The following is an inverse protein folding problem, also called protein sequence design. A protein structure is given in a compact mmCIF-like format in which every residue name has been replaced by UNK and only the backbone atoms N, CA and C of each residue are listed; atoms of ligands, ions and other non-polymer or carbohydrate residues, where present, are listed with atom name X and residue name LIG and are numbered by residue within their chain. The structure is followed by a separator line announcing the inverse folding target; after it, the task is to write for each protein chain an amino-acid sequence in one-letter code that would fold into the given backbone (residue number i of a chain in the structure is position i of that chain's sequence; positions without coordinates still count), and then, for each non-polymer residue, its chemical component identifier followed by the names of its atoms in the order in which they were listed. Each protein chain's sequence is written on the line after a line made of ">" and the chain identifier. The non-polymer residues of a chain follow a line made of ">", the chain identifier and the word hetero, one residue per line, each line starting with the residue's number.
data_IF_785184065993
#
_entry.id   IF_785184065993
#
_cell.length_a   1.000
_cell.length_b   1.000
_cell.length_c   1.000
_cell.angle_alpha   90.00
_cell.angle_beta   90.00
_cell.angle_gamma   90.00
#
_symmetry.space_group_name_H-M   'P 1'
#
loop_
_entity.id
_entity.type
_entity.pdbx_description
1 polymer ?
#
# COMPACT_ATOMS: atom_id res chain seq x y z
N UNK A 1 38.99 13.89 19.80
CA UNK A 1 40.09 12.67 19.67
C UNK A 1 39.07 11.97 18.37
N UNK A 2 40.06 12.01 17.24
CA UNK A 2 40.02 11.41 15.99
C UNK A 2 38.12 10.76 15.42
N UNK A 3 37.59 11.81 14.78
CA UNK A 3 36.75 11.61 13.95
C UNK A 3 37.55 10.51 12.45
N UNK A 4 36.78 9.22 12.50
CA UNK A 4 36.80 8.37 11.96
C UNK A 4 36.16 8.59 10.55
N UNK A 5 37.20 9.05 9.44
CA UNK A 5 36.76 9.32 7.92
C UNK A 5 36.67 8.04 7.88
N UNK A 6 35.38 7.81 7.54
CA UNK A 6 34.59 6.44 6.34
C UNK A 6 36.06 6.70 5.45
N UNK A 7 36.47 5.59 4.86
CA UNK A 7 37.27 5.26 4.09
C UNK A 7 36.72 6.02 2.77
N UNK A 8 37.32 6.65 1.80
CA UNK A 8 36.81 7.17 0.68
C UNK A 8 36.39 5.87 -0.83
N UNK A 9 35.35 5.40 -0.85
CA UNK A 9 34.65 4.57 -1.49
C UNK A 9 35.48 4.82 -2.82
N UNK A 10 35.64 3.59 -3.16
CA UNK A 10 36.86 3.17 -4.87
C UNK A 10 35.59 3.51 -5.43
N UNK A 11 36.01 4.52 -6.43
CA UNK A 11 34.99 4.95 -7.87
C UNK A 11 34.45 3.68 -8.82
N UNK A 12 34.49 2.43 -8.47
CA UNK A 12 33.98 1.22 -8.56
C UNK A 12 32.51 1.09 -7.92
N UNK A 13 32.87 0.73 -6.39
CA UNK A 13 31.98 0.73 -5.51
C UNK A 13 30.89 1.70 -5.59
N UNK A 14 31.55 3.37 -6.12
CA UNK A 14 30.51 4.01 -6.39
C UNK A 14 29.70 4.20 -7.63
N UNK A 15 30.07 3.32 -8.82
CA UNK A 15 29.83 2.93 -9.91
C UNK A 15 28.74 1.70 -9.75
N UNK A 16 28.88 0.79 -8.54
CA UNK A 16 28.06 -0.40 -8.66
C UNK A 16 26.87 0.02 -7.60
N UNK A 17 27.07 1.06 -6.50
CA UNK A 17 25.98 1.80 -5.91
C UNK A 17 24.99 2.52 -6.54
N UNK A 18 25.60 3.46 -7.30
CA UNK A 18 24.70 4.12 -8.51
C UNK A 18 23.66 3.49 -9.64
N UNK A 19 24.52 2.27 -10.31
CA UNK A 19 23.41 1.07 -10.95
C UNK A 19 22.41 0.40 -10.43
N UNK A 20 22.84 0.21 -9.17
CA UNK A 20 21.67 -0.47 -7.79
C UNK A 20 20.49 0.66 -7.62
N UNK A 21 20.94 1.45 -7.32
CA UNK A 21 19.98 2.78 -7.10
C UNK A 21 19.01 3.07 -8.45
N UNK A 22 19.59 2.94 -9.49
CA UNK A 22 18.99 3.00 -10.80
C UNK A 22 18.50 1.94 -11.33
N UNK A 23 18.55 0.95 -10.66
CA UNK A 23 17.62 -0.31 -10.97
C UNK A 23 16.41 -0.68 -10.38
N UNK A 24 16.88 -0.04 -8.90
CA UNK A 24 15.57 -0.24 -8.14
C UNK A 24 14.46 1.07 -8.39
N UNK A 25 15.35 2.01 -8.91
CA UNK A 25 14.15 3.31 -8.97
C UNK A 25 13.08 3.04 -10.67
N UNK A 26 13.86 2.29 -11.42
CA UNK A 26 12.66 1.72 -12.85
C UNK A 26 12.54 0.30 -12.33
N UNK A 27 12.70 -0.73 -11.35
CA UNK A 27 11.44 -0.82 -11.15
C UNK A 27 10.50 -0.50 -10.38
N UNK A 28 10.66 0.04 -9.13
CA UNK A 28 9.45 0.95 -8.68
C UNK A 28 8.74 1.50 -10.16
N UNK A 29 9.23 2.01 -10.77
CA UNK A 29 8.60 2.77 -12.50
C UNK A 29 7.73 2.20 -12.92
N UNK A 30 8.73 0.35 -13.29
CA UNK A 30 7.59 -0.70 -13.97
C UNK A 30 6.40 -1.07 -13.31
N UNK A 31 6.97 -1.11 -11.86
CA UNK A 31 5.52 -1.35 -11.10
C UNK A 31 4.41 -0.35 -11.36
N UNK A 32 4.67 0.64 -10.93
CA UNK A 32 3.96 1.78 -10.85
C UNK A 32 3.14 1.10 -12.05
N UNK A 33 4.00 1.92 -13.52
CA UNK A 33 3.16 1.73 -14.79
C UNK A 33 2.40 0.36 -15.09
N UNK A 34 2.95 -0.64 -14.40
CA UNK A 34 1.74 -1.79 -14.73
C UNK A 34 0.21 -1.75 -13.72
N UNK A 35 0.87 -1.29 -12.57
CA UNK A 35 -0.26 -1.30 -12.02
C UNK A 35 -1.09 -0.24 -12.23
N UNK A 36 -0.88 0.68 -12.26
CA UNK A 36 -2.09 2.18 -13.31
C UNK A 36 -2.52 1.51 -14.36
N UNK A 37 -2.17 0.46 -15.51
CA UNK A 37 -2.20 0.09 -17.07
C UNK A 37 -2.85 -1.19 -16.83
N UNK A 38 -3.48 -1.86 -15.67
CA UNK A 38 -3.19 -3.21 -15.27
C UNK A 38 -4.37 -3.69 -16.09
N UNK A 39 -5.63 -3.01 -16.32
CA UNK A 39 -6.60 -3.59 -17.19
C UNK A 39 -6.18 -3.72 -18.60
N UNK A 40 -5.44 -2.50 -19.26
CA UNK A 40 -5.49 -2.47 -20.75
C UNK A 40 -4.12 -3.59 -20.73
N UNK A 41 -3.13 -3.62 -19.89
CA UNK A 41 -1.81 -4.49 -20.45
C UNK A 41 -2.36 -6.05 -20.26
N UNK A 42 -3.31 -6.02 -19.19
CA UNK A 42 -3.50 -7.71 -19.06
C UNK A 42 -4.54 -8.23 -20.67
N UNK A 43 -5.43 -7.27 -21.04
CA UNK A 43 -6.02 -7.61 -22.40
C UNK A 43 -5.17 -7.32 -23.61
N UNK A 44 -4.06 -6.42 -23.97
CA UNK A 44 -3.32 -6.51 -25.32
C UNK A 44 -2.19 -7.64 -24.94
N UNK A 45 -1.80 -8.13 -23.33
CA UNK A 45 -0.45 -9.00 -23.60
C UNK A 45 -1.20 -10.17 -23.81
N UNK A 46 -2.48 -10.75 -23.25
CA UNK A 46 -2.99 -11.96 -23.55
C UNK A 46 -3.55 -12.21 -24.64
N UNK A 47 -3.49 -10.83 -25.88
CA UNK A 47 -3.80 -10.86 -27.21
C UNK A 47 -2.57 -11.32 -27.95
N UNK A 48 -0.98 -10.78 -27.18
CA UNK A 48 0.00 -11.42 -27.63
C UNK A 48 0.76 -12.28 -27.46
N UNK A 49 -0.08 -13.97 -26.47
CA UNK A 49 0.44 -14.23 -25.53
C UNK A 49 1.76 -14.25 -24.58
N UNK A 50 1.49 -13.01 -24.52
CA UNK A 50 2.45 -12.67 -23.24
C UNK A 50 2.37 -12.28 -21.94
N UNK A 51 1.26 -12.68 -21.49
CA UNK A 51 0.40 -12.13 -20.49
C UNK A 51 1.69 -12.56 -19.04
N UNK A 52 2.93 -13.60 -19.30
CA UNK A 52 3.26 -13.57 -18.08
C UNK A 52 4.10 -12.36 -17.83
N UNK A 53 4.43 -11.41 -18.95
CA UNK A 53 5.01 -10.40 -18.97
C UNK A 53 4.73 -9.07 -17.48
N UNK A 54 3.33 -9.32 -17.52
CA UNK A 54 2.89 -8.19 -16.32
C UNK A 54 3.34 -8.73 -15.22
N UNK A 55 4.03 -9.47 -14.68
CA UNK A 55 4.15 -10.00 -13.51
C UNK A 55 5.67 -9.55 -13.50
N UNK A 56 6.54 -9.27 -14.57
CA UNK A 56 7.78 -9.12 -14.42
C UNK A 56 8.25 -7.78 -13.15
N UNK A 57 7.45 -6.79 -13.32
CA UNK A 57 8.24 -5.93 -11.81
C UNK A 57 8.38 -6.24 -10.80
N UNK A 58 7.22 -7.41 -10.79
CA UNK A 58 7.32 -7.93 -9.33
C UNK A 58 7.95 -8.86 -8.66
N UNK A 59 8.55 -10.10 -9.85
CA UNK A 59 9.65 -11.04 -9.88
C UNK A 59 10.67 -9.68 -9.67
N UNK A 60 11.43 -8.71 -10.15
CA UNK A 60 12.14 -7.65 -10.26
C UNK A 60 12.10 -7.26 -8.73
N UNK A 61 10.95 -6.79 -7.94
CA UNK A 61 11.01 -6.41 -6.78
C UNK A 61 11.80 -7.51 -5.83
N UNK A 62 11.32 -8.75 -5.99
CA UNK A 62 11.27 -9.87 -5.02
C UNK A 62 12.71 -10.05 -5.35
N UNK A 63 13.64 -9.96 -6.49
CA UNK A 63 14.94 -10.32 -6.97
C UNK A 63 15.82 -9.42 -5.78
N UNK A 64 15.35 -8.00 -6.49
CA UNK A 64 16.23 -6.75 -5.57
C UNK A 64 16.22 -6.84 -4.09
N UNK A 65 14.86 -7.12 -3.42
CA UNK A 65 14.68 -7.42 -2.03
C UNK A 65 15.67 -8.71 -1.70
N UNK A 66 15.69 -9.86 -2.31
CA UNK A 66 16.70 -10.88 -1.73
C UNK A 66 18.06 -10.25 -1.88
N UNK A 67 18.52 -9.46 -3.38
CA UNK A 67 19.66 -8.91 -2.66
C UNK A 67 19.88 -7.99 -2.00
N UNK A 68 19.30 -6.97 -1.74
CA UNK A 68 19.63 -6.15 -0.75
C UNK A 68 19.63 -6.79 1.16
N UNK A 69 18.82 -7.85 1.36
CA UNK A 69 18.36 -9.04 2.45
C UNK A 69 20.26 -9.40 2.34
N UNK A 70 20.77 -9.85 1.49
CA UNK A 70 21.70 -10.27 1.36
C UNK A 70 23.31 -9.42 1.79
N UNK A 71 22.68 -8.14 1.63
CA UNK A 71 24.35 -7.17 1.60
C UNK A 71 23.71 -6.34 2.85
N UNK A 72 22.77 -5.91 3.37
CA UNK A 72 22.44 -4.82 4.39
C UNK A 72 22.28 -5.93 5.50
N UNK A 73 22.93 -4.67 6.80
CA UNK A 73 22.37 -5.02 8.27
C UNK A 73 21.12 -4.47 8.81
N UNK A 74 20.40 -5.28 8.92
CA UNK A 74 18.88 -5.30 9.16
C UNK A 74 18.98 -5.26 10.57
N UNK A 75 18.44 -4.14 11.53
CA UNK A 75 17.84 -4.45 12.59
C UNK A 75 17.33 -5.52 13.02
N UNK A 76 17.16 -6.16 14.75
CA UNK A 76 16.80 -6.73 14.80
C UNK A 76 15.43 -7.75 14.88
N UNK A 77 14.55 -6.27 14.78
CA UNK A 77 13.01 -6.24 14.76
C UNK A 77 12.55 -7.06 13.38
N UNK A 78 13.52 -6.59 11.95
CA UNK A 78 13.43 -6.82 10.90
C UNK A 78 13.16 -8.24 10.64
N UNK A 79 14.95 -9.11 11.71
CA UNK A 79 14.66 -10.02 11.48
C UNK A 79 13.90 -11.26 12.17
N UNK A 80 13.37 -10.57 12.86
CA UNK A 80 11.80 -11.26 13.50
C UNK A 80 11.17 -10.90 12.59
N UNK A 81 10.74 -10.20 12.25
CA UNK A 81 9.43 -10.23 11.37
C UNK A 81 9.42 -10.93 9.96
N UNK A 82 11.02 -10.98 9.30
CA UNK A 82 10.99 -11.64 8.09
C UNK A 82 11.46 -13.16 8.82
N UNK A 83 11.69 -13.40 9.44
CA UNK A 83 11.63 -15.18 10.00
C UNK A 83 10.79 -15.19 10.38
N UNK A 84 9.39 -14.54 11.04
CA UNK A 84 7.77 -15.09 10.89
C UNK A 84 7.29 -15.25 9.65
N UNK A 85 7.82 -14.54 8.96
CA UNK A 85 7.43 -15.21 7.16
C UNK A 85 7.39 -16.63 7.02
N UNK A 86 8.51 -17.07 7.29
CA UNK A 86 8.51 -18.86 6.82
C UNK A 86 7.41 -19.42 7.75
N UNK A 87 7.28 -19.08 9.47
CA UNK A 87 6.87 -19.62 10.47
C UNK A 87 5.50 -19.92 9.54
N UNK A 88 4.67 -18.81 9.52
CA UNK A 88 3.25 -18.57 8.87
C UNK A 88 3.15 -19.44 7.30
N UNK A 89 3.99 -19.32 6.83
CA UNK A 89 3.96 -20.25 5.73
C UNK A 89 3.97 -21.85 6.04
N UNK A 90 4.97 -22.33 7.30
CA UNK A 90 5.08 -23.80 7.63
C UNK A 90 3.63 -24.07 8.12
N UNK A 91 3.14 -22.95 8.93
CA UNK A 91 1.25 -22.99 9.42
C UNK A 91 0.27 -23.14 7.80
N UNK A 92 0.69 -22.69 6.95
CA UNK A 92 -0.42 -22.46 5.98
C UNK A 92 -0.21 -24.09 5.45
N UNK A 93 0.84 -24.64 5.47
CA UNK A 93 1.09 -25.72 4.37
C UNK A 93 0.48 -26.91 5.64
N UNK A 94 0.64 -26.76 7.00
CA UNK A 94 -0.19 -27.67 7.96
C UNK A 94 -1.38 -27.65 7.57
N UNK A 95 -2.15 -26.20 7.51
CA UNK A 95 -3.78 -25.75 7.43
C UNK A 95 -4.00 -26.10 5.71
N UNK A 96 -3.29 -26.85 5.24
CA UNK A 96 -3.77 -27.22 3.75
C UNK A 96 -3.24 -26.25 2.41
N UNK A 97 -2.71 -25.54 2.90
CA UNK A 97 -2.10 -24.82 1.74
C UNK A 97 -1.48 -25.65 0.25
N UNK A 98 -1.00 -25.03 -0.45
CA UNK A 98 -0.34 -25.95 -1.19
C UNK A 98 1.31 -24.87 -1.47
N UNK A 99 2.31 -25.37 -1.56
CA UNK A 99 3.72 -24.85 -1.98
C UNK A 99 3.54 -23.38 -2.91
N UNK A 100 2.52 -23.24 -3.48
CA UNK A 100 2.52 -22.30 -4.48
C UNK A 100 1.47 -21.35 -4.07
N UNK A 101 0.83 -21.82 -3.06
CA UNK A 101 0.16 -20.51 -1.81
C UNK A 101 1.27 -20.06 -1.45
N UNK A 102 2.01 -20.35 -0.64
CA UNK A 102 3.17 -19.61 -0.15
C UNK A 102 4.01 -18.49 -1.42
N UNK A 103 4.28 -19.39 -2.34
CA UNK A 103 5.01 -18.57 -3.21
C UNK A 103 4.51 -17.44 -4.15
N UNK A 104 2.99 -17.25 -4.01
CA UNK A 104 2.28 -16.67 -4.58
C UNK A 104 2.14 -15.75 -3.67
N UNK A 105 1.60 -15.63 -2.44
CA UNK A 105 1.70 -14.80 -1.16
C UNK A 105 2.51 -13.87 -1.37
N UNK A 106 4.16 -14.40 -1.58
CA UNK A 106 5.58 -13.89 -1.57
C UNK A 106 5.33 -12.84 -2.71
N UNK A 107 4.94 -12.80 -3.87
CA UNK A 107 4.58 -12.57 -5.01
C UNK A 107 3.60 -11.36 -5.07
N UNK A 108 2.39 -11.53 -3.53
CA UNK A 108 1.74 -10.15 -3.74
C UNK A 108 2.47 -8.98 -2.40
N UNK A 109 3.36 -9.51 -1.53
CA UNK A 109 4.03 -8.91 -0.65
C UNK A 109 5.35 -8.40 -0.96
N UNK A 110 5.79 -8.45 -2.61
CA UNK A 110 6.92 -8.64 -3.30
C UNK A 110 7.41 -7.03 -2.95
N UNK A 111 5.94 -6.22 -3.66
CA UNK A 111 6.12 -4.93 -3.29
C UNK A 111 6.48 -3.89 -2.03
N UNK A 112 5.98 -4.44 -0.77
CA UNK A 112 6.29 -3.79 0.54
C UNK A 112 7.68 -4.28 1.23
N UNK A 113 7.88 -5.67 0.67
CA UNK A 113 9.30 -6.25 1.13
C UNK A 113 10.60 -5.17 0.07
N UNK A 114 9.99 -4.98 -0.84
CA UNK A 114 10.78 -3.87 -2.16
C UNK A 114 11.16 -2.90 -1.43
N UNK A 115 9.96 -2.15 -0.90
CA UNK A 115 10.12 -1.07 0.14
C UNK A 115 10.29 -0.76 0.65
N UNK A 116 10.43 -1.68 1.56
CA UNK A 116 11.27 -1.80 3.32
C UNK A 116 12.40 -1.61 2.91
N UNK A 117 13.22 -2.21 2.02
CA UNK A 117 14.90 -1.95 1.97
C UNK A 117 15.34 -1.31 0.83
N UNK A 118 14.89 -1.25 -0.35
CA UNK A 118 14.90 0.04 -1.29
C UNK A 118 14.38 1.17 -1.39
N UNK A 119 13.61 1.63 -0.34
CA UNK A 119 12.81 2.81 0.16
C UNK A 119 13.86 4.21 0.08
N UNK A 120 15.01 3.75 0.53
CA UNK A 120 16.03 5.22 0.57
C UNK A 120 16.51 5.43 -0.74
N UNK A 121 16.74 4.42 -1.81
CA UNK A 121 17.14 4.61 -2.76
C UNK A 121 16.35 5.25 -3.82
N UNK A 122 14.85 4.93 -3.85
CA UNK A 122 13.56 5.66 -4.20
C UNK A 122 13.27 6.75 -3.83
N UNK A 123 13.47 7.21 -2.53
CA UNK A 123 13.48 8.51 -1.87
C UNK A 123 15.16 9.61 -2.67
N UNK A 124 16.52 9.22 -2.47
CA UNK A 124 17.07 9.70 -3.61
C UNK A 124 17.09 10.14 -4.69
N UNK A 125 15.90 9.30 -5.50
CA UNK A 125 15.80 10.02 -7.11
C UNK A 125 14.13 10.38 -6.82
N UNK A 126 13.84 10.75 -5.59
CA UNK A 126 12.38 11.37 -5.86
C UNK A 126 11.93 12.46 -7.05
N UNK A 127 13.16 12.95 -7.71
CA UNK A 127 12.52 13.89 -8.58
C UNK A 127 11.58 13.06 -9.64
N UNK A 128 12.84 11.88 -10.28
CA UNK A 128 12.17 11.46 -11.35
C UNK A 128 11.26 10.46 -11.19
N UNK A 129 10.91 9.80 -9.95
CA UNK A 129 9.34 9.39 -9.48
C UNK A 129 8.80 9.99 -9.63
N UNK A 130 8.69 11.16 -9.51
CA UNK A 130 7.56 12.47 -9.25
C UNK A 130 7.54 12.70 -10.55
N UNK A 131 8.24 12.85 -11.50
CA UNK A 131 7.58 13.29 -12.62
C UNK A 131 6.42 11.94 -13.68
N UNK A 132 7.29 10.55 -13.15
CA UNK A 132 6.39 9.22 -13.66
C UNK A 132 5.46 9.27 -13.29
N UNK A 133 4.88 9.73 -11.78
CA UNK A 133 3.74 9.81 -11.03
C UNK A 133 2.99 10.77 -11.56
N UNK A 134 3.63 11.78 -11.62
CA UNK A 134 2.51 12.62 -12.40
C UNK A 134 1.88 12.18 -13.97
N UNK A 135 2.77 11.96 -14.75
CA UNK A 135 2.32 11.08 -16.10
C UNK A 135 1.24 10.09 -15.75
N UNK A 136 2.01 9.09 -14.59
CA UNK A 136 0.82 8.50 -14.25
C UNK A 136 -0.32 8.49 -13.74
N UNK A 137 -0.88 9.92 -13.05
CA UNK A 137 -1.74 10.25 -12.77
C UNK A 137 -2.87 11.14 -13.65
N UNK A 138 -2.09 11.63 -14.52
CA UNK A 138 -2.42 12.22 -15.95
C UNK A 138 -2.72 10.72 -16.75
N UNK A 139 -2.47 9.72 -16.81
CA UNK A 139 -2.86 8.96 -17.36
C UNK A 139 -4.04 8.29 -16.69
N UNK A 140 -4.52 8.51 -15.17
CA UNK A 140 -5.34 7.73 -14.71
C UNK A 140 -6.65 8.67 -15.07
N UNK A 141 -6.40 9.89 -15.12
CA UNK A 141 -7.87 11.01 -14.92
C UNK A 141 -7.78 10.66 -16.92
N UNK A 142 -7.26 10.59 -18.05
CA UNK A 142 -7.47 10.45 -19.27
C UNK A 142 -8.39 8.71 -19.06
N UNK A 143 -7.74 7.50 -18.69
CA UNK A 143 -8.44 6.47 -17.83
C UNK A 143 -9.69 6.63 -18.26
N UNK A 144 -9.86 7.50 -16.40
CA UNK A 144 -11.36 7.67 -16.53
C UNK A 144 -12.05 8.05 -17.29
N UNK A 145 -11.78 9.66 -18.27
CA UNK A 145 -12.37 10.13 -19.32
C UNK A 145 -12.97 8.84 -20.24
N UNK A 146 -12.11 7.73 -20.90
CA UNK A 146 -12.05 7.00 -21.63
C UNK A 146 -13.07 5.67 -21.16
N UNK A 147 -13.31 5.43 -20.22
CA UNK A 147 -13.90 4.17 -19.79
C UNK A 147 -15.48 4.97 -19.40
N UNK A 148 -15.47 6.78 -19.10
CA UNK A 148 -16.69 7.11 -19.22
C UNK A 148 -17.35 7.20 -20.23
N UNK A 149 -16.83 7.80 -21.32
CA UNK A 149 -17.49 8.26 -22.50
C UNK A 149 -17.45 7.26 -23.59
N UNK A 150 -16.40 5.91 -23.36
CA UNK A 150 -16.69 4.96 -24.93
C UNK A 150 -16.13 4.17 -24.16
N UNK A 151 -16.82 2.73 -25.10
CA UNK A 151 -16.70 1.52 -24.29
C UNK A 151 -15.15 1.06 -24.38
N UNK A 152 -14.50 0.82 -23.65
CA UNK A 152 -13.18 -0.19 -23.35
C UNK A 152 -13.08 -1.35 -23.90
N UNK A 153 -12.32 -1.75 -24.66
CA UNK A 153 -12.21 -3.36 -24.92
C UNK A 153 -12.10 -4.22 -23.81
N UNK A 154 -11.22 -3.71 -22.93
CA UNK A 154 -10.97 -4.20 -21.47
C UNK A 154 -11.65 -4.85 -20.54
N UNK A 155 -13.06 -3.80 -20.31
CA UNK A 155 -13.93 -4.00 -19.55
C UNK A 155 -14.47 -5.44 -19.27
N UNK A 156 -14.68 -5.69 -18.22
CA UNK A 156 -15.08 -7.41 -17.57
C UNK A 156 -14.26 -8.50 -18.56
N UNK A 157 -12.91 -8.22 -18.95
CA UNK A 157 -12.63 -8.99 -19.65
C UNK A 157 -11.59 -10.11 -18.45
N UNK A 158 -11.91 -11.31 -18.83
CA UNK A 158 -10.90 -12.22 -17.64
C UNK A 158 -10.02 -13.34 -18.95
N UNK A 159 -9.31 -13.76 -18.16
CA UNK A 159 -7.99 -14.48 -19.23
C UNK A 159 -7.90 -16.33 -18.03
N UNK A 160 -6.92 -16.94 -18.68
CA UNK A 160 -6.48 -18.41 -17.93
C UNK A 160 -5.03 -17.90 -18.10
N UNK A 161 -4.54 -18.03 -16.97
CA UNK A 161 -2.60 -18.66 -16.80
C UNK A 161 -2.53 -19.24 -15.74
N UNK A 162 -1.68 -20.42 -16.54
CA UNK A 162 -1.57 -21.75 -15.47
C UNK A 162 -2.72 -22.42 -14.94
N UNK A 163 -3.68 -23.03 -16.41
CA UNK A 163 -5.36 -23.39 -15.95
C UNK A 163 -6.22 -22.76 -15.19
N UNK A 164 -5.87 -21.50 -14.34
CA UNK A 164 -6.76 -21.07 -13.65
C UNK A 164 -7.03 -19.57 -14.08
N UNK A 165 -8.50 -19.29 -13.98
CA UNK A 165 -9.17 -18.19 -14.47
C UNK A 165 -9.16 -17.04 -13.73
N UNK A 166 -8.72 -15.87 -14.20
CA UNK A 166 -7.76 -14.92 -13.65
C UNK A 166 -8.69 -13.38 -13.95
N UNK A 167 -9.46 -13.08 -13.38
CA UNK A 167 -10.29 -11.49 -14.04
C UNK A 167 -9.12 -10.08 -13.97
N UNK A 168 -9.27 -9.96 -15.59
CA UNK A 168 -8.17 -9.05 -15.75
C UNK A 168 -8.73 -8.05 -16.01
N UNK A 169 -10.18 -7.53 -15.70
CA UNK A 169 -10.43 -6.24 -15.25
C UNK A 169 -12.14 -6.67 -14.95
N UNK A 170 -12.62 -6.25 -13.45
CA UNK A 170 -14.43 -6.52 -13.11
C UNK A 170 -14.88 -5.60 -13.38
N UNK A 171 -15.77 -6.20 -13.95
CA UNK A 171 -17.04 -5.48 -14.21
C UNK A 171 -18.17 -5.40 -13.29
N UNK A 172 -18.07 -4.11 -11.97
CA UNK A 172 -18.71 -4.12 -10.99
C UNK A 172 -19.32 -2.97 -10.69
N UNK A 173 -21.14 -3.42 -11.34
CA UNK A 173 -22.27 -3.02 -10.95
C UNK A 173 -22.38 -2.36 -9.79
N UNK A 174 -22.76 -0.69 -9.43
CA UNK A 174 -22.97 -0.82 -7.85
C UNK A 174 -24.82 0.15 -8.05
N UNK A 175 -25.73 -0.80 -7.99
CA UNK A 175 -27.04 -0.06 -8.33
C UNK A 175 -27.36 -0.17 -9.95
N UNK A 176 -27.56 1.18 -10.41
CA UNK A 176 -27.86 1.48 -11.88
C UNK A 176 -26.44 2.14 -12.54
N UNK A 177 -25.54 2.23 -11.48
CA UNK A 177 -24.29 3.04 -11.85
C UNK A 177 -23.13 2.19 -11.94
N UNK A 178 -21.99 2.38 -13.53
CA UNK A 178 -21.06 1.71 -13.60
C UNK A 178 -20.07 2.33 -13.45
N UNK A 179 -19.34 0.97 -12.25
CA UNK A 179 -17.79 1.88 -11.79
C UNK A 179 -16.79 2.11 -12.87
N UNK A 180 -16.53 3.24 -12.90
CA UNK A 180 -15.26 3.45 -13.95
C UNK A 180 -14.07 3.09 -13.10
N UNK A 181 -13.21 1.92 -13.57
CA UNK A 181 -12.26 1.62 -13.37
C UNK A 181 -10.44 1.96 -14.18
N UNK A 182 -11.24 2.98 -15.56
CA UNK A 182 -10.75 3.07 -16.39
C UNK A 182 -9.43 2.32 -16.73
N UNK A 183 -7.72 2.66 -16.98
CA UNK A 183 -7.17 1.80 -17.38
C UNK A 183 -6.69 0.49 -15.98
N UNK A 184 -6.91 0.68 -15.14
CA UNK A 184 -6.61 -0.40 -13.99
C UNK A 184 -7.83 -1.39 -14.16
N UNK A 185 -7.32 -2.80 -13.24
CA UNK A 185 -8.04 -3.84 -12.94
C UNK A 185 -9.63 -3.11 -12.59
N UNK A 186 -9.60 -2.61 -11.00
CA UNK A 186 -10.88 -2.33 -10.77
C UNK A 186 -10.97 -1.02 -10.56
N UNK A 187 -12.16 -0.36 -9.80
CA UNK A 187 -12.41 1.26 -9.65
C UNK A 187 -11.53 1.14 -8.49
N UNK A 188 -11.92 0.72 -7.38
CA UNK A 188 -11.27 0.91 -6.05
C UNK A 188 -9.77 1.00 -5.84
N UNK A 189 -9.22 0.53 -6.85
CA UNK A 189 -7.73 0.29 -7.42
C UNK A 189 -7.17 1.56 -7.62
N UNK A 190 -7.69 1.71 -8.87
CA UNK A 190 -7.47 3.15 -9.59
C UNK A 190 -7.56 4.47 -8.73
N UNK A 191 -8.60 4.36 -7.82
CA UNK A 191 -9.23 5.54 -6.76
C UNK A 191 -7.67 5.59 -5.14
N UNK A 192 -7.58 4.33 -5.45
CA UNK A 192 -6.24 3.88 -4.41
C UNK A 192 -4.81 4.78 -4.81
N UNK A 193 -4.64 4.53 -6.23
CA UNK A 193 -3.20 4.81 -7.58
C UNK A 193 -3.77 6.56 -7.30
N UNK A 194 -4.68 7.13 -7.36
CA UNK A 194 -5.01 8.53 -7.48
C UNK A 194 -5.14 9.15 -6.33
N UNK A 195 -5.43 8.44 -5.27
CA UNK A 195 -5.13 9.54 -3.78
C UNK A 195 -3.11 9.00 -3.61
N UNK A 196 -2.87 8.27 -3.78
CA UNK A 196 -1.40 7.76 -3.44
C UNK A 196 -0.68 8.66 -4.34
N UNK A 197 -0.78 8.99 -5.80
CA UNK A 197 -0.26 9.89 -6.47
C UNK A 197 -0.31 11.27 -6.13
N UNK A 198 -1.60 11.81 -5.89
CA UNK A 198 -1.99 13.20 -5.45
C UNK A 198 -1.05 13.23 -4.50
N UNK A 199 -0.85 12.40 -3.42
CA UNK A 199 -0.23 12.50 -2.10
C UNK A 199 1.22 12.82 -2.37
N UNK A 200 1.82 11.82 -3.05
CA UNK A 200 2.94 11.91 -2.95
C UNK A 200 3.36 13.32 -3.85
N UNK A 201 2.55 13.91 -4.95
CA UNK A 201 2.75 14.92 -5.65
C UNK A 201 2.84 16.59 -5.19
N UNK A 202 2.34 15.73 -3.61
CA UNK A 202 2.00 17.29 -2.82
C UNK A 202 3.58 17.28 -2.19
N UNK A 203 4.51 16.71 -2.23
CA UNK A 203 5.63 16.89 -2.00
C UNK A 203 6.43 17.94 -2.73
N UNK A 204 5.74 18.30 -3.83
CA UNK A 204 6.47 18.94 -4.55
C UNK A 204 5.81 20.41 -4.46
N UNK A 205 5.12 20.43 -4.19
CA UNK A 205 4.25 21.25 -4.04
C UNK A 205 4.59 22.26 -3.42
N UNK A 206 4.99 23.73 -4.00
CA UNK A 206 5.84 24.75 -3.34
C UNK A 206 5.31 25.82 -3.02
N UNK A 207 3.72 25.71 -3.43
CA UNK A 207 2.08 26.42 -3.12
C UNK A 207 1.57 26.28 -2.59
N UNK A 208 0.67 27.23 -2.04
CA UNK A 208 -0.63 26.71 -1.32
C UNK A 208 -1.96 26.20 -2.72
N UNK A 209 -1.57 26.99 -3.54
CA UNK A 209 -2.45 26.75 -4.96
C UNK A 209 -1.66 25.94 -5.25
N UNK A 210 -0.84 25.13 -5.77
CA UNK A 210 -0.64 24.43 -6.16
C UNK A 210 -0.74 22.68 -5.57
N UNK A 211 -1.00 22.79 -3.94
CA UNK A 211 -1.35 21.51 -3.27
C UNK A 211 -2.78 22.09 -3.55
N UNK A 212 -3.56 22.80 -3.16
CA UNK A 212 -5.32 22.61 -3.46
C UNK A 212 -5.33 22.72 -4.74
N UNK A 213 -4.61 22.33 -5.93
CA UNK A 213 -5.10 22.02 -7.04
C UNK A 213 -4.61 19.97 -7.11
N UNK A 214 -4.12 20.07 -6.69
CA UNK A 214 -3.33 18.16 -6.20
C UNK A 214 -4.68 17.94 -5.82
N UNK A 215 -5.08 18.73 -4.44
CA UNK A 215 -6.07 17.90 -3.70
C UNK A 215 -7.39 18.34 -4.39
N UNK A 216 -8.01 19.33 -5.07
CA UNK A 216 -9.00 18.98 -5.72
C UNK A 216 -8.73 17.91 -6.70
N UNK A 217 -8.02 17.59 -7.88
CA UNK A 217 -7.64 17.16 -8.83
C UNK A 217 -8.03 15.63 -8.47
N UNK A 218 -7.52 15.62 -6.90
CA UNK A 218 -7.32 14.34 -6.61
C UNK A 218 -8.56 14.21 -5.86
N UNK A 219 -9.42 14.37 -5.36
CA UNK A 219 -10.90 14.54 -5.12
C UNK A 219 -11.63 14.00 -6.35
N UNK A 220 -11.88 15.11 -6.89
CA UNK A 220 -12.65 14.95 -8.41
C UNK A 220 -12.36 13.98 -8.95
N UNK A 221 -11.04 13.55 -9.15
CA UNK A 221 -10.67 11.97 -9.71
C UNK A 221 -10.57 10.79 -8.94
N UNK A 222 -11.15 11.04 -7.64
CA UNK A 222 -11.41 10.36 -6.80
C UNK A 222 -12.80 9.86 -7.23
N UNK A 223 -13.69 10.70 -6.89
CA UNK A 223 -15.57 10.82 -6.70
C UNK A 223 -16.02 10.13 -8.29
N UNK A 224 -14.99 10.34 -9.05
CA UNK A 224 -15.46 9.99 -10.82
C UNK A 224 -15.51 8.45 -10.88
N UNK A 225 -14.71 7.68 -9.78
CA UNK A 225 -14.82 6.25 -9.91
C UNK A 225 -15.76 5.56 -9.28
N UNK A 226 -16.47 6.29 -8.36
CA UNK A 226 -17.58 6.23 -7.61
C UNK A 226 -17.44 5.43 -6.75
N UNK A 227 -15.68 5.26 -6.07
CA UNK A 227 -15.50 4.54 -4.27
C UNK A 227 -15.23 5.33 -3.99
N UNK A 228 -16.20 5.34 -2.54
CA UNK A 228 -16.76 6.71 -1.64
C UNK A 228 -15.30 6.16 -0.38
N UNK A 229 -15.23 5.10 -0.29
CA UNK A 229 -14.18 5.15 1.00
C UNK A 229 -12.86 5.90 0.73
N UNK A 230 -12.30 5.41 -0.57
CA UNK A 230 -10.79 6.35 -0.80
C UNK A 230 -11.02 7.51 -1.12
N UNK A 231 -12.71 8.08 -1.44
CA UNK A 231 -12.75 9.83 -1.49
C UNK A 231 -12.66 10.44 -0.18
N UNK A 232 -13.23 9.56 0.95
CA UNK A 232 -13.39 10.01 2.22
C UNK A 232 -12.39 10.05 2.97
N UNK A 233 -11.05 8.94 2.79
CA UNK A 233 -10.25 8.68 3.44
C UNK A 233 -9.38 10.17 2.99
N UNK A 234 -9.48 10.21 1.30
CA UNK A 234 -8.18 11.03 0.86
C UNK A 234 -8.97 12.53 1.92
N UNK A 235 -10.29 12.62 1.83
CA UNK A 235 -10.81 13.77 2.06
C UNK A 235 -10.18 14.06 3.99
N UNK A 236 -10.33 13.54 4.69
CA UNK A 236 -9.67 13.21 5.58
C UNK A 236 -8.47 13.12 5.54
N UNK A 237 -8.06 12.39 5.09
CA UNK A 237 -6.25 12.89 5.20
C UNK A 237 -5.66 14.42 4.81
N UNK A 238 -6.41 15.00 3.90
CA UNK A 238 -6.35 17.00 3.43
C UNK A 238 -7.02 17.29 4.89
N UNK A 239 -7.89 16.96 5.59
CA UNK A 239 -8.20 17.47 6.87
C UNK A 239 -6.39 17.15 8.19
N UNK A 240 -6.21 16.27 7.61
CA UNK A 240 -5.38 15.96 8.84
C UNK A 240 -3.91 16.71 8.33
N UNK A 241 -3.92 16.77 6.74
CA UNK A 241 -2.96 18.06 6.64
C UNK A 241 -3.21 19.32 7.05
N UNK A 242 -4.38 19.79 6.94
CA UNK A 242 -4.76 21.45 7.17
C UNK A 242 -4.05 21.13 8.46
N UNK A 243 -5.04 20.45 9.44
CA UNK A 243 -4.90 20.44 10.92
C UNK A 243 -3.56 20.45 12.06
N UNK A 244 -2.25 19.79 10.97
CA UNK A 244 -1.56 19.37 11.91
C UNK A 244 -0.55 20.36 12.55
N UNK A 245 -1.12 22.07 13.00
CA UNK A 245 -0.71 23.00 13.29
C UNK A 245 -1.24 23.01 14.93
N UNK A 246 -2.43 21.87 14.95
CA UNK A 246 -3.08 21.55 16.17
C UNK A 246 -2.74 20.40 16.61
N UNK A 247 -2.23 20.00 17.96
CA UNK A 247 -1.11 18.48 18.07
C UNK A 247 -2.38 18.00 18.88
N UNK A 248 -3.32 18.10 19.76
CA UNK A 248 -4.44 17.36 20.14
C UNK A 248 -5.41 16.54 19.00
N UNK A 249 -5.53 17.74 18.05
CA UNK A 249 -7.24 17.25 17.16
C UNK A 249 -5.72 15.78 15.96
N UNK A 250 -4.54 16.07 15.92
CA UNK A 250 -4.16 15.43 15.06
C UNK A 250 -4.14 14.02 15.46
N UNK A 251 -3.43 13.97 17.09
CA UNK A 251 -3.34 12.42 17.41
C UNK A 251 -4.10 12.00 17.55
N UNK A 252 -5.97 13.07 18.16
CA UNK A 252 -6.95 12.38 17.96
C UNK A 252 -7.36 11.42 16.60
N UNK A 253 -7.02 12.33 15.46
CA UNK A 253 -7.56 11.81 13.78
C UNK A 253 -6.22 10.24 13.73
N UNK A 254 -5.03 10.77 14.21
CA UNK A 254 -4.32 9.83 14.17
C UNK A 254 -4.72 8.11 14.49
N UNK A 255 -5.09 7.99 15.98
CA UNK A 255 -5.74 7.31 17.17
C UNK A 255 -7.06 6.57 16.25
N UNK A 256 -7.82 7.66 15.88
CA UNK A 256 -9.77 7.37 15.44
C UNK A 256 -8.99 6.56 14.07
N UNK A 257 -8.16 6.68 13.17
CA UNK A 257 -7.94 6.38 12.39
C UNK A 257 -7.40 4.78 12.40
N UNK A 258 -6.51 4.53 12.99
CA UNK A 258 -6.21 2.94 13.53
C UNK A 258 -7.23 2.14 14.47
N UNK A 259 -7.68 3.38 15.65
CA UNK A 259 -8.82 2.18 16.26
C UNK A 259 -9.99 2.54 15.35
N UNK A 260 -10.52 3.10 14.70
CA UNK A 260 -12.02 3.14 13.70
C UNK A 260 -11.43 1.89 12.90
N UNK A 261 -10.53 1.45 11.96
CA UNK A 261 -10.41 0.20 11.71
C UNK A 261 -10.28 -1.64 12.57
N UNK A 262 -9.54 -1.00 13.99
CA UNK A 262 -10.18 -2.26 14.48
C UNK A 262 -11.68 -2.40 15.09
N UNK A 263 -12.41 -1.27 15.32
CA UNK A 263 -13.64 -1.25 15.90
C UNK A 263 -14.58 -1.73 14.58
N UNK A 264 -14.43 -1.46 13.36
CA UNK A 264 -15.64 -1.59 12.54
C UNK A 264 -15.90 -3.24 12.61
N UNK A 265 -15.08 -4.17 12.26
CA UNK A 265 -15.01 -5.28 12.63
C UNK A 265 -15.51 -5.82 13.92
N UNK A 266 -15.21 -5.96 14.66
CA UNK A 266 -15.83 -5.82 16.14
C UNK A 266 -16.95 -5.35 16.02
N UNK A 267 -17.54 -4.59 16.03
CA UNK A 267 -18.93 -4.20 16.30
C UNK A 267 -19.84 -4.96 14.75
N UNK A 268 -19.49 -5.22 14.00
CA UNK A 268 -20.34 -6.28 13.42
C UNK A 268 -20.12 -8.16 13.99
N UNK A 269 -19.19 -8.34 14.95
CA UNK A 269 -19.46 -9.52 15.91
C UNK A 269 -20.81 -9.10 16.75
N UNK A 270 -20.44 -8.04 17.50
CA UNK A 270 -21.72 -7.82 18.64
C UNK A 270 -22.73 -7.53 18.16
N UNK A 271 -23.07 -6.65 17.57
CA UNK A 271 -23.88 -5.94 17.13
C UNK A 271 -25.00 -6.29 15.63
N UNK A 272 -26.73 -6.75 16.07
CA UNK A 272 -27.32 -6.93 14.79
C UNK A 272 -27.57 -6.14 14.28
N UNK A 273 -27.05 -5.91 12.71
CA UNK A 273 -27.41 -4.85 11.90
C UNK A 273 -28.60 -5.11 10.73
N UNK A 274 -29.57 -4.47 10.60
CA UNK A 274 -30.12 -4.47 9.94
C UNK A 274 -29.87 -4.93 8.48
N UNK A 275 -30.38 -6.33 8.06
CA UNK A 275 -30.10 -6.86 6.71
C UNK A 275 -30.63 -6.17 5.99
N UNK A 276 -31.86 -5.99 6.31
CA UNK A 276 -32.86 -4.57 4.78
C UNK A 276 -31.67 -3.49 4.60
N UNK A 277 -30.70 -2.93 4.86
CA UNK A 277 -30.33 -2.25 4.59
C UNK A 277 -29.04 -2.61 3.01
N UNK A 278 -28.91 -3.82 3.79
CA UNK A 278 -28.08 -4.73 2.64
C UNK A 278 -28.63 -4.27 1.19
N UNK A 279 -29.82 -5.02 1.13
CA UNK A 279 -30.96 -4.90 0.22
C UNK A 279 -31.29 -3.50 -0.42
N UNK A 280 -31.05 -2.47 0.00
CA UNK A 280 -31.32 -1.30 -0.58
C UNK A 280 -30.61 -0.54 -1.17
N UNK A 281 -31.43 0.36 -2.10
CA UNK A 281 -30.76 1.14 -2.81
C UNK A 281 -29.62 2.21 -2.26
N UNK A 282 -29.44 2.39 -1.00
CA UNK A 282 -28.74 3.33 -0.30
C UNK A 282 -27.19 3.16 -0.08
N UNK A 283 -26.99 4.80 -0.18
CA UNK A 283 -25.55 4.89 -0.71
C UNK A 283 -24.34 3.89 0.53
N UNK A 284 -24.67 3.39 1.45
CA UNK A 284 -24.39 2.69 2.75
C UNK A 284 -24.52 1.52 2.39
N UNK A 285 -25.04 0.70 1.43
CA UNK A 285 -25.68 -0.75 1.01
C UNK A 285 -24.30 -1.22 1.01
N UNK A 286 -23.19 -1.41 0.21
CA UNK A 286 -21.84 -2.01 0.42
C UNK A 286 -21.25 -2.25 1.83
N UNK A 287 -21.30 -0.94 2.65
CA UNK A 287 -20.45 -1.00 3.79
C UNK A 287 -21.58 -1.88 5.05
N UNK A 288 -22.78 -2.01 4.88
CA UNK A 288 -23.48 -2.91 5.70
C UNK A 288 -23.74 -4.29 5.03
N UNK A 289 -23.19 -4.69 3.84
CA UNK A 289 -22.99 -5.83 3.38
C UNK A 289 -21.67 -6.69 3.91
N UNK A 290 -20.86 -5.64 4.70
CA UNK A 290 -19.39 -6.20 4.87
C UNK A 290 -19.62 -6.34 6.54
N UNK A 291 -20.54 -5.39 7.00
CA UNK A 291 -21.18 -5.25 8.87
C UNK A 291 -21.85 -6.72 8.74
N UNK A 292 -22.50 -6.91 7.95
CA UNK A 292 -23.76 -8.24 7.87
C UNK A 292 -23.28 -9.73 7.65
N UNK A 293 -22.58 -9.60 6.61
CA UNK A 293 -22.29 -10.75 5.53
C UNK A 293 -20.60 -11.00 5.50
N UNK A 294 -20.19 -10.30 5.01
CA UNK A 294 -18.21 -10.17 4.87
C UNK A 294 -17.27 -10.58 6.18
N UNK A 295 -17.58 -9.84 7.05
CA UNK A 295 -16.70 -9.85 8.40
C UNK A 295 -16.72 -10.84 9.42
N UNK A 296 -18.34 -11.13 9.28
CA UNK A 296 -18.59 -11.97 10.08
C UNK A 296 -18.71 -13.77 9.77
N UNK A 297 -18.82 -13.90 7.90
CA UNK A 297 -18.58 -15.09 7.59
C UNK A 297 -16.84 -15.53 7.38
N UNK A 298 -16.24 -14.55 7.48
CA UNK A 298 -14.75 -14.83 7.83
C UNK A 298 -14.74 -15.56 8.78
N UNK A 299 -15.27 -14.64 9.96
CA UNK A 299 -14.82 -15.19 10.96
C UNK A 299 -15.22 -16.40 11.66
N UNK A 300 -16.16 -17.06 10.96
CA UNK A 300 -16.86 -18.15 11.31
C UNK A 300 -15.82 -19.26 10.87
N UNK A 301 -15.68 -18.73 9.80
CA UNK A 301 -14.34 -19.69 8.89
C UNK A 301 -12.72 -19.91 9.70
N UNK A 302 -12.25 -18.73 10.05
CA UNK A 302 -11.41 -18.67 11.17
C UNK A 302 -11.80 -19.73 12.29
N UNK A 303 -12.84 -19.45 12.92
CA UNK A 303 -13.24 -20.15 13.97
C UNK A 303 -13.52 -21.74 14.00
N UNK A 304 -14.44 -21.74 12.82
CA UNK A 304 -14.50 -23.94 13.05
C UNK A 304 -13.18 -24.65 13.11
N UNK A 305 -12.58 -24.03 11.99
CA UNK A 305 -11.31 -25.04 12.40
C UNK A 305 -9.91 -24.62 13.79
N UNK A 306 -10.56 -23.43 14.36
CA UNK A 306 -9.99 -23.02 15.49
C UNK A 306 -8.59 -21.96 15.34
N UNK A 307 -8.56 -21.42 14.08
CA UNK A 307 -7.33 -20.20 13.50
C UNK A 307 -7.07 -18.98 14.15
N UNK A 308 -8.42 -18.55 15.15
CA UNK A 308 -8.43 -17.40 15.72
C UNK A 308 -7.55 -16.64 15.97
N UNK A 309 -6.80 -17.48 16.85
CA UNK A 309 -5.22 -17.19 17.51
C UNK A 309 -4.19 -16.88 16.56
N UNK A 310 -3.83 -18.21 15.85
CA UNK A 310 -2.34 -18.39 15.09
C UNK A 310 -2.73 -18.02 13.99
N UNK A 311 -3.75 -17.59 13.35
CA UNK A 311 -3.90 -17.29 12.13
C UNK A 311 -4.33 -18.78 10.95
N UNK A 312 -4.68 -18.30 9.82
CA UNK A 312 -4.87 -19.89 9.20
C UNK A 312 -3.46 -19.30 8.27
N UNK A 313 -2.63 -18.65 8.44
CA UNK A 313 -0.82 -18.77 7.71
C UNK A 313 -0.55 -18.06 6.35
N UNK A 314 0.33 -17.99 6.17
CA UNK A 314 0.82 -17.12 5.33
C UNK A 314 0.88 -17.87 3.58
N UNK A 315 -0.27 -17.85 2.82
CA UNK A 315 -0.93 -18.21 1.68
C UNK A 315 -2.29 -18.22 1.80
N UNK A 316 -2.73 -18.81 2.72
CA UNK A 316 -4.06 -18.91 3.21
C UNK A 316 -5.44 -17.92 3.16
N UNK A 317 -4.94 -16.58 2.59
CA UNK A 317 -5.97 -15.76 2.20
C UNK A 317 -5.69 -14.45 0.96
N UNK A 318 -6.84 -14.08 0.30
CA UNK A 318 -6.38 -13.28 -0.52
C UNK A 318 -6.50 -13.70 -1.95
N UNK A 319 -5.97 -12.94 -3.19
CA UNK A 319 -5.77 -13.54 -4.21
C UNK A 319 -4.87 -14.98 -4.22
N UNK A 320 -4.19 -14.86 -3.11
CA UNK A 320 -3.53 -16.50 -3.40
C UNK A 320 -4.78 -17.32 -3.40
N UNK A 321 -6.08 -17.47 -2.14
CA UNK A 321 -6.51 -18.38 -2.41
C UNK A 321 -7.37 -18.33 -3.94
N UNK A 322 -7.72 -17.24 -4.20
CA UNK A 322 -8.63 -16.91 -5.75
C UNK A 322 -7.65 -17.85 -6.72
N UNK A 323 -6.07 -18.11 -6.63
CA UNK A 323 -5.13 -18.51 -7.45
C UNK A 323 -5.17 -20.04 -7.01
N UNK A 324 -5.09 -20.05 -5.96
CA UNK A 324 -4.91 -22.13 -5.80
C UNK A 324 -5.90 -21.88 -4.42
N UNK A 325 -7.04 -22.38 -4.70
CA UNK A 325 -8.01 -22.42 -3.57
C UNK A 325 -7.81 -23.89 -2.46
N UNK A 326 -8.10 -23.89 -1.80
CA UNK A 326 -8.02 -25.05 -0.82
C UNK A 326 -9.62 -25.41 -0.34
N UNK A 327 -9.91 -26.57 -0.73
CA UNK A 327 -11.20 -26.84 -0.22
C UNK A 327 -11.48 -26.50 0.89
N UNK A 328 -12.99 -26.09 0.57
CA UNK A 328 -13.95 -25.99 2.53
C UNK A 328 -13.42 -24.20 3.00
N UNK A 329 -12.70 -23.82 2.01
CA UNK A 329 -12.33 -22.04 2.47
C UNK A 329 -12.39 -21.09 1.64
N UNK A 330 -13.56 -21.40 0.56
CA UNK A 330 -13.66 -20.21 -0.30
C UNK A 330 -13.91 -18.76 0.00
N UNK A 331 -14.67 -18.43 1.12
CA UNK A 331 -14.64 -17.24 1.47
C UNK A 331 -13.36 -16.90 2.33
N UNK A 332 -12.47 -17.23 1.77
CA UNK A 332 -10.84 -16.51 2.68
C UNK A 332 -10.62 -15.91 0.99
N UNK A 333 -11.14 -15.40 -0.15
CA UNK A 333 -10.81 -14.40 -1.22
C UNK A 333 -10.68 -13.39 -0.75
N UNK A 334 -11.65 -13.15 -0.33
CA UNK A 334 -11.97 -11.08 -0.03
C UNK A 334 -12.23 -11.09 1.14
N UNK A 335 -12.00 -10.19 2.02
CA UNK A 335 -12.44 -9.89 2.98
C UNK A 335 -13.14 -8.03 3.46
N UNK A 336 -12.03 -7.20 2.10
CA UNK A 336 -12.72 -5.80 2.23
C UNK A 336 -11.86 -5.19 3.83
N UNK A 337 -10.92 -5.44 4.27
CA UNK A 337 -10.53 -4.83 5.79
C UNK A 337 -9.44 -5.51 5.69
N UNK A 338 -8.22 -4.46 5.44
CA UNK A 338 -6.98 -4.55 5.97
C UNK A 338 -6.71 -5.62 7.42
N UNK A 339 -7.47 -4.93 8.47
CA UNK A 339 -7.37 -5.85 9.77
C UNK A 339 -7.44 -7.13 9.66
N UNK A 340 -8.66 -7.40 9.28
CA UNK A 340 -9.51 -8.71 9.19
C UNK A 340 -8.41 -9.63 8.54
N UNK A 341 -7.77 -9.15 7.04
CA UNK A 341 -6.73 -9.90 6.40
C UNK A 341 -5.87 -9.88 6.89
N UNK A 342 -5.05 -8.89 8.17
CA UNK A 342 -4.21 -9.42 8.92
C UNK A 342 -4.31 -10.15 9.98
N UNK A 343 -5.22 -10.30 10.37
CA UNK A 343 -5.42 -11.41 11.30
C UNK A 343 -6.27 -12.69 10.78
N UNK A 344 -6.47 -12.79 9.09
CA UNK A 344 -6.51 -14.27 8.94
C UNK A 344 -5.15 -14.74 8.41
N UNK A 345 -4.32 -14.12 8.17
CA UNK A 345 -3.11 -14.73 7.62
C UNK A 345 -2.13 -14.73 9.24
N UNK A 346 -1.85 -13.60 10.25
CA UNK A 346 -1.13 -13.72 11.30
C UNK A 346 -1.87 -13.85 12.46
N UNK A 347 -3.20 -14.13 12.59
CA UNK A 347 -3.88 -14.29 13.95
C UNK A 347 -3.64 -12.99 15.08
N UNK A 348 -3.70 -12.92 16.23
CA UNK A 348 -3.25 -11.79 16.72
C UNK A 348 -2.48 -11.03 16.43
N UNK A 349 -1.00 -11.70 15.96
CA UNK A 349 -0.02 -11.06 15.97
C UNK A 349 -0.47 -10.03 14.40
N UNK A 350 -1.47 -10.10 13.40
CA UNK A 350 -1.97 -9.94 12.31
C UNK A 350 -2.52 -8.50 13.16
N UNK A 351 -3.35 -8.64 14.37
CA UNK A 351 -3.55 -7.32 14.92
C UNK A 351 -2.88 -6.36 15.90
N UNK A 352 -1.80 -6.95 16.35
CA UNK A 352 -0.62 -6.38 16.93
C UNK A 352 0.07 -5.67 15.69
N UNK A 353 0.43 -6.17 14.59
CA UNK A 353 0.84 -5.70 13.46
C UNK A 353 -0.05 -4.46 12.93
N UNK A 354 -0.97 -4.49 12.87
CA UNK A 354 -1.89 -3.07 12.35
C UNK A 354 -2.07 -2.04 13.31
N UNK A 355 -2.47 -2.29 14.79
CA UNK A 355 -1.72 -1.48 15.68
C UNK A 355 -0.45 -0.85 15.82
N UNK A 356 0.60 -1.30 15.59
CA UNK A 356 1.68 -0.48 15.21
C UNK A 356 1.90 0.72 14.21
N UNK A 357 0.74 0.81 13.32
CA UNK A 357 0.36 1.92 12.38
C UNK A 357 0.75 3.17 13.50
N UNK A 358 -0.12 2.92 14.27
CA UNK A 358 -0.18 4.52 15.49
C UNK A 358 1.25 4.57 15.70
N UNK A 359 2.29 3.96 16.17
CA UNK A 359 3.50 4.54 16.86
C UNK A 359 4.14 5.09 15.32
N UNK A 360 3.72 4.49 14.51
CA UNK A 360 4.46 4.89 12.96
C UNK A 360 4.22 6.09 12.42
N UNK A 361 2.76 6.30 13.08
CA UNK A 361 1.90 7.77 12.00
C UNK A 361 2.51 8.92 13.45
N UNK A 362 2.89 8.74 14.66
CA UNK A 362 3.09 9.64 15.63
C UNK A 362 4.53 9.85 15.58
N UNK A 363 5.55 8.96 15.25
CA UNK A 363 7.40 9.08 14.69
C UNK A 363 7.21 9.99 13.82
N UNK A 364 6.45 9.76 12.36
CA UNK A 364 6.20 10.87 11.23
C UNK A 364 5.88 12.06 11.47
N UNK A 365 4.50 12.17 12.69
CA UNK A 365 4.12 13.06 12.76
C UNK A 365 5.05 14.12 13.47
N UNK A 366 5.75 13.56 14.40
CA UNK A 366 6.96 14.63 15.28
C UNK A 366 8.37 14.55 14.16
N UNK A 367 8.80 13.77 13.17
CA UNK A 367 9.61 14.56 11.91
C UNK A 367 8.83 15.32 11.48
N UNK A 368 9.70 16.78 11.37
CA UNK A 368 9.61 18.10 10.56
C UNK A 368 9.34 18.01 9.14
N UNK A 369 10.71 16.95 9.04
CA UNK A 369 10.71 17.11 7.61
C UNK A 369 9.59 16.85 6.39
N UNK A 370 9.60 17.36 4.96
CA UNK A 370 8.78 16.82 4.38
C UNK A 370 8.32 15.78 3.62
N UNK A 371 10.07 14.91 3.87
CA UNK A 371 9.94 13.39 3.37
C UNK A 371 8.64 12.83 4.71
N UNK A 372 9.01 12.70 5.32
CA UNK A 372 7.80 12.18 6.58
C UNK A 372 6.55 13.11 6.69
N UNK A 373 6.36 14.39 6.33
CA UNK A 373 5.15 14.87 6.31
C UNK A 373 4.42 14.30 4.78
N UNK A 374 4.92 14.09 3.89
CA UNK A 374 4.66 13.10 2.93
C UNK A 374 3.87 11.66 2.95
N UNK A 375 4.96 10.90 3.48
CA UNK A 375 5.11 9.69 3.76
C UNK A 375 3.55 9.58 5.11
N UNK A 376 3.93 10.40 5.96
CA UNK A 376 2.18 9.71 6.93
C UNK A 376 0.86 10.40 6.23
N UNK A 377 1.23 11.40 5.90
CA UNK A 377 -0.32 11.65 4.74
C UNK A 377 -0.46 9.95 3.57
N UNK A 378 0.63 9.78 3.23
CA UNK A 378 0.47 8.48 2.22
C UNK A 378 0.06 7.17 3.24
N UNK A 379 0.40 7.10 4.51
CA UNK A 379 0.25 5.89 4.81
C UNK A 379 -1.04 6.24 6.17
N UNK A 380 -0.96 6.90 6.18
CA UNK A 380 -2.99 7.38 6.75
C UNK A 380 -4.04 7.28 5.82
N UNK A 381 -3.87 7.70 4.99
CA UNK A 381 -4.57 7.47 4.15
C UNK A 381 -4.57 6.44 3.23
N UNK A 382 -3.69 5.30 3.33
CA UNK A 382 -3.98 3.93 3.06
C UNK A 382 -4.68 3.08 4.37
N UNK A 383 -3.89 3.57 5.36
CA UNK A 383 -4.99 3.17 6.72
C UNK A 383 -6.29 3.24 6.68
N UNK A 384 -6.71 4.46 6.81
CA UNK A 384 -8.17 4.80 6.09
C UNK A 384 -9.11 4.02 4.82
N UNK A 385 -8.75 3.89 3.60
CA UNK A 385 -8.71 2.81 2.29
C UNK A 385 -9.10 1.48 3.19
N UNK A 386 -7.77 1.07 3.82
CA UNK A 386 -7.63 -0.45 4.56
C UNK A 386 -8.90 -0.63 5.44
N UNK A 387 -9.99 0.05 5.75
CA UNK A 387 -11.05 0.00 6.50
C UNK A 387 -12.02 -0.65 5.88
N UNK A 388 -12.05 -0.80 4.51
CA UNK A 388 -13.23 -1.60 3.87
C UNK A 388 -12.53 -1.87 2.79
N UNK A 389 -11.34 -2.44 2.09
CA UNK A 389 -10.47 -2.67 1.16
C UNK A 389 -9.08 -3.35 1.76
N UNK A 390 -9.04 -4.23 0.84
CA UNK A 390 -7.75 -5.50 1.07
C UNK A 390 -6.46 -4.69 0.44
N UNK A 391 -6.23 -4.09 1.54
CA UNK A 391 -5.20 -2.87 0.96
C UNK A 391 -3.40 -3.92 0.42
N UNK A 392 -3.19 -5.04 1.00
CA UNK A 392 -2.31 -5.64 0.25
C UNK A 392 -2.24 -6.62 -0.85
N UNK A 393 -3.76 -6.35 -1.58
CA UNK A 393 -3.65 -7.14 -2.88
C UNK A 393 -3.07 -5.72 -3.22
N UNK A 394 -2.96 -4.38 -3.03
CA UNK A 394 -2.70 -3.29 -4.15
C UNK A 394 -1.39 -2.86 -4.25
N UNK A 395 -0.55 -3.51 -4.94
CA UNK A 395 0.82 -3.28 -4.81
C UNK A 395 1.85 -1.95 -4.88
N UNK A 396 0.88 -1.03 -5.18
CA UNK A 396 1.25 0.42 -5.27
C UNK A 396 1.18 0.70 -3.95
N UNK A 397 0.10 0.05 -2.68
CA UNK A 397 -0.01 0.50 -1.75
C UNK A 397 0.92 0.22 -0.89
N UNK A 398 1.91 -1.23 -0.91
CA UNK A 398 1.83 -1.87 -0.55
C UNK A 398 3.58 -1.63 -0.89
N UNK A 399 4.03 -0.85 -1.56
CA UNK A 399 5.13 0.11 -1.70
C UNK A 399 5.54 1.19 -1.14
N UNK A 400 4.61 1.82 -1.31
CA UNK A 400 4.51 2.70 -0.15
C UNK A 400 4.51 2.54 1.28
N UNK A 401 3.98 1.50 1.91
CA UNK A 401 3.63 1.11 3.35
C UNK A 401 5.14 0.69 3.31
N UNK A 402 5.66 -0.16 2.05
CA UNK A 402 7.16 -0.62 2.13
C UNK A 402 7.99 0.30 2.37
N UNK A 403 8.17 1.73 1.69
CA UNK A 403 8.95 3.09 1.99
C UNK A 403 8.68 3.38 3.07
N UNK A 404 7.89 3.60 4.00
CA UNK A 404 7.17 4.20 5.03
C UNK A 404 8.07 3.44 6.34
N UNK A 405 7.93 2.27 6.47
CA UNK A 405 8.55 1.27 7.12
C UNK A 405 10.21 1.23 7.10
N UNK A 406 10.73 1.24 5.89
CA UNK A 406 12.19 1.10 5.70
C UNK A 406 12.70 2.99 6.13
N UNK A 407 11.61 3.92 5.31
CA UNK A 407 12.57 5.33 6.04
C UNK A 407 12.31 5.60 7.72
N UNK A 408 11.82 4.80 8.36
CA UNK A 408 11.58 4.72 9.78
C UNK A 408 12.70 3.83 10.61
N UNK A 409 13.03 2.67 10.30
CA UNK A 409 13.44 1.56 10.58
C UNK A 409 14.95 1.43 9.96
N UNK A 410 15.19 1.97 9.01
CA UNK A 410 16.59 1.72 8.91
C UNK A 410 17.14 3.04 8.65
N UNK A 411 16.42 4.08 8.70
CA UNK A 411 17.61 5.31 8.99
C UNK A 411 18.54 5.25 10.29
N UNK A 412 19.53 5.87 9.97
CA UNK A 412 20.76 5.68 11.02
C UNK A 412 20.21 6.53 11.91
N UNK A 413 20.19 6.13 13.38
CA UNK A 413 20.50 7.18 14.34
C UNK A 413 21.38 8.24 14.17
N UNK A 414 20.90 9.06 13.87
CA UNK A 414 21.70 10.45 13.89
C UNK A 414 21.17 10.75 15.47
N UNK A 415 22.58 10.44 15.88
CA UNK A 415 22.49 10.70 17.65
C UNK A 415 21.86 12.32 17.86
N UNK A 416 21.18 12.29 18.44
CA UNK A 416 20.05 13.62 19.10
C UNK A 416 21.04 14.44 19.61
N UNK A 417 22.19 13.91 20.35
CA UNK A 417 23.18 15.37 20.79
C UNK A 417 24.27 16.19 19.87
N UNK A 418 24.29 15.79 19.12
CA UNK A 418 25.43 16.80 17.91
C UNK A 418 24.48 17.75 17.52
N UNK A 419 23.88 18.71 18.08
CA UNK A 419 23.64 19.68 17.87
C UNK A 419 25.67 20.77 17.99
N UNK A 420 25.95 20.45 16.35
CA UNK A 420 26.85 21.27 15.91
C UNK A 420 26.41 22.74 16.35
N UNK A 421 26.98 23.22 17.62
CA UNK A 421 27.17 25.13 17.66
C UNK A 421 27.83 25.25 16.59
N UNK A 422 27.02 25.86 15.70
CA UNK A 422 27.29 26.88 14.72
C UNK A 422 28.66 27.46 15.46
N UNK A 423 30.12 27.82 15.28
CA UNK A 423 30.65 28.91 15.45
C UNK A 423 29.72 30.13 15.10
N UNK A 424 29.29 30.94 16.15
CA UNK A 424 28.77 32.38 15.66
C UNK A 424 30.08 33.28 14.25
N UNK A 425 29.57 33.72 13.78
CA UNK A 425 30.30 34.38 12.67
C UNK A 425 31.26 35.28 13.49
N UNK A 426 32.82 35.35 13.24
CA UNK A 426 33.84 36.12 13.99
C UNK A 426 33.24 37.66 13.40
N UNK A 427 32.64 38.21 14.44
CA UNK A 427 32.61 39.51 13.63
C UNK A 427 34.05 40.11 13.31
N UNK A 428 34.29 40.60 12.00
CA UNK A 428 35.03 41.33 11.76
C UNK A 428 35.22 42.47 12.07
N UNK A 429 36.11 42.70 13.10
CA UNK A 429 36.43 44.06 13.85
C UNK A 429 37.65 44.56 12.68
N UNK A 430 37.46 45.92 12.95
CA UNK A 430 38.31 46.40 11.55
C UNK A 430 39.67 47.32 12.52
N UNK A 431 40.51 47.22 11.68
CA UNK A 431 41.62 48.92 11.79
C UNK A 431 42.52 47.52 12.99
N UNK A 432 44.08 47.72 12.99
CA UNK A 432 44.63 48.90 11.89
C UNK A 432 46.11 48.09 11.92
#
# INVERSE_FOLDING_TARGET
>A
MSAVVAPPQSAFQQALSWRYSTLAVWTAISLLFVETFSGALRYYLDMAGASALIYLPKIACLALFALQLATAKLPRILWVALLSIPAYAALALLHGASINNVFFSLFVYSPLLFGLLCGRELLEQRRLLGRVVLGLLIASLIGILLDKYTSVPWKGYSYTLGGNDIAGNTNWMAGEADRIAGFARVSNVLAALIAVYCLYLSYFARSYTLWLLMALTGLFGILLTTSKAPAAAFAFTLMLMLGRRFPWSTYLLLLLGVVGGLLLPILSLIRDFDPHVVTSDSGLASFYDRLVNTWPNVVEVMSEPGWTLTGAGFGMFGSTMAAFPVPGLDLMVNCDSSVVYLWCVFGVVGIALYCLQLPLFIRLYLNRDRESQTLLAIAFCLCLIGWTTDLFEIGVANLFIGITLGYLLLKPKTDPGLHLVRPAPETLAPHA
#
